data_IF_425303856009
#
_entry.id   IF_425303856009
#
_cell.length_a   1.000
_cell.length_b   1.000
_cell.length_c   1.000
_cell.angle_alpha   90.00
_cell.angle_beta   90.00
_cell.angle_gamma   90.00
#
_symmetry.space_group_name_H-M   'P 1'
#
loop_
_entity.id
_entity.type
_entity.pdbx_description
1 polymer ?
#
# COMPACT_ATOMS: atom_id res chain seq x y z
N UNK A 1 -10.00 -9.73 -8.54
CA UNK A 1 -9.42 -11.28 -8.60
C UNK A 1 -8.38 -11.17 -6.72
N UNK A 2 -9.12 -12.45 -6.28
CA UNK A 2 -7.62 -12.59 -4.91
C UNK A 2 -6.58 -13.05 -5.25
N UNK A 3 -5.94 -12.50 -5.22
CA UNK A 3 -4.41 -13.33 -5.37
C UNK A 3 -4.11 -14.19 -4.37
N UNK A 4 -4.04 -15.36 -4.22
CA UNK A 4 -3.85 -16.73 -3.43
C UNK A 4 -2.32 -16.86 -3.34
N UNK A 5 -1.94 -15.67 -1.98
CA UNK A 5 -0.51 -15.60 -2.12
C UNK A 5 -0.30 -16.87 -0.73
N UNK A 6 1.44 -17.44 -1.09
CA UNK A 6 1.58 -18.19 0.07
C UNK A 6 1.49 -17.93 1.00
N UNK A 7 1.10 -18.86 2.43
CA UNK A 7 1.74 -18.49 3.88
C UNK A 7 2.37 -17.52 3.92
N UNK A 8 2.62 -16.50 4.91
CA UNK A 8 3.83 -15.73 5.12
C UNK A 8 4.37 -14.34 3.97
N UNK A 9 3.51 -14.60 2.59
CA UNK A 9 3.81 -13.47 2.14
C UNK A 9 3.30 -12.44 2.57
N UNK A 10 4.04 -11.00 2.68
CA UNK A 10 4.04 -9.90 2.89
C UNK A 10 4.46 -8.80 1.89
N UNK A 11 3.30 -8.12 1.83
CA UNK A 11 3.83 -6.54 0.92
C UNK A 11 4.81 -5.86 1.78
N UNK A 12 6.30 -6.25 1.61
CA UNK A 12 7.49 -5.29 1.66
C UNK A 12 8.16 -4.68 0.59
N UNK A 13 8.25 -3.89 0.24
CA UNK A 13 8.44 -2.95 -1.02
C UNK A 13 9.65 -2.50 -0.86
N UNK A 14 10.64 -2.67 -1.54
CA UNK A 14 11.56 -1.49 -1.23
C UNK A 14 10.91 0.06 -2.07
N UNK A 15 11.85 1.01 -1.58
CA UNK A 15 11.75 2.05 -1.64
C UNK A 15 12.08 2.56 -3.57
N UNK A 16 12.47 1.92 -4.34
CA UNK A 16 12.59 2.01 -5.46
C UNK A 16 11.49 1.22 -6.06
N UNK A 17 11.19 0.01 -5.88
CA UNK A 17 9.77 -0.77 -6.24
C UNK A 17 8.36 -0.08 -5.62
N UNK A 18 8.51 0.99 -4.86
CA UNK A 18 7.05 1.74 -4.46
C UNK A 18 6.91 3.09 -5.37
N UNK A 19 8.21 3.97 -5.61
CA UNK A 19 8.39 4.70 -6.65
C UNK A 19 8.43 4.39 -8.09
N UNK A 20 8.77 3.39 -8.42
CA UNK A 20 8.77 2.81 -10.33
C UNK A 20 7.24 2.31 -10.38
N UNK A 21 7.02 1.11 -9.69
CA UNK A 21 5.57 0.37 -9.87
C UNK A 21 4.50 1.10 -9.28
N UNK A 22 4.38 1.91 -7.84
CA UNK A 22 3.26 2.13 -7.43
C UNK A 22 3.31 3.65 -7.81
N UNK A 23 3.71 4.58 -7.22
CA UNK A 23 3.64 5.59 -7.28
C UNK A 23 3.74 6.46 -8.76
N UNK A 24 4.64 5.92 -9.34
CA UNK A 24 4.93 6.67 -11.16
C UNK A 24 3.48 6.20 -11.81
N UNK A 25 3.14 5.33 -11.63
CA UNK A 25 2.24 4.14 -12.12
C UNK A 25 0.74 5.51 -11.75
N UNK A 26 0.34 5.30 -10.71
CA UNK A 26 -0.41 6.26 -10.09
C UNK A 26 -0.90 7.24 -10.63
N UNK A 27 0.55 8.28 -10.60
CA UNK A 27 0.43 9.53 -11.40
C UNK A 27 0.07 9.83 -12.69
N UNK A 28 0.63 8.44 -13.44
CA UNK A 28 -0.04 7.99 -14.67
C UNK A 28 -1.10 7.42 -15.05
N UNK A 29 -1.48 7.46 -14.48
CA UNK A 29 -3.02 6.50 -14.44
C UNK A 29 -3.33 5.05 -14.95
N UNK A 30 -2.10 4.75 -15.04
CA UNK A 30 -1.29 3.41 -15.44
C UNK A 30 -1.92 2.28 -14.06
N UNK A 31 -2.23 0.76 -15.23
CA UNK A 31 -2.15 -0.10 -13.95
C UNK A 31 -1.52 -0.38 -13.15
N UNK A 32 -1.94 -0.62 -11.35
CA UNK A 32 -1.19 -1.13 -11.03
C UNK A 32 -0.19 -2.64 -10.67
N UNK A 33 1.06 -3.22 -10.18
CA UNK A 33 0.76 -4.53 -9.97
C UNK A 33 -0.33 -4.97 -9.02
N UNK A 34 -0.78 -4.59 -8.18
CA UNK A 34 -1.58 -4.89 -7.37
C UNK A 34 -2.11 -4.16 -6.62
N UNK A 35 -3.53 -4.06 -5.97
CA UNK A 35 -4.71 -2.96 -5.65
C UNK A 35 -4.05 -3.34 -3.90
N UNK A 36 -2.95 -2.91 -3.79
CA UNK A 36 -2.80 -3.44 -2.09
C UNK A 36 -2.56 -2.56 -1.39
N UNK A 37 -2.62 -1.46 -1.78
CA UNK A 37 -2.06 0.26 -1.21
C UNK A 37 -3.71 0.70 -1.05
N UNK A 38 -4.43 1.10 0.22
CA UNK A 38 -5.59 1.36 -0.06
C UNK A 38 -5.68 3.34 -0.01
N UNK A 39 -6.80 3.37 -0.18
CA UNK A 39 -7.11 5.46 -0.33
C UNK A 39 -7.34 5.67 0.92
N UNK A 40 -6.70 6.70 1.94
CA UNK A 40 -7.06 6.63 3.64
C UNK A 40 -6.28 8.34 3.13
N UNK A 41 -7.38 8.81 4.20
CA UNK A 41 -7.13 10.16 4.89
C UNK A 41 -6.20 10.37 5.59
N UNK A 42 -4.77 10.12 6.12
CA UNK A 42 -3.77 9.62 6.80
C UNK A 42 -3.66 11.21 7.89
N UNK A 43 -4.23 12.27 7.06
CA UNK A 43 -3.65 13.34 7.78
C UNK A 43 -4.92 13.96 8.59
N UNK A 44 -5.83 13.50 8.77
CA UNK A 44 -7.06 13.80 9.18
C UNK A 44 -7.25 12.60 10.56
N UNK A 45 -5.97 11.68 10.28
CA UNK A 45 -6.46 10.30 11.52
C UNK A 45 -5.45 9.95 12.85
N UNK A 46 -6.06 9.98 13.51
CA UNK A 46 -4.94 9.41 14.67
C UNK A 46 -3.97 8.40 14.39
N UNK A 47 -2.56 8.81 14.58
CA UNK A 47 -1.41 7.44 13.95
C UNK A 47 -1.67 6.22 14.39
N UNK A 48 -2.53 5.87 15.90
CA UNK A 48 -2.93 5.15 16.41
C UNK A 48 -4.31 4.27 16.37
N UNK A 49 -5.29 5.09 15.24
CA UNK A 49 -6.77 4.44 14.27
C UNK A 49 -6.14 4.44 13.11
N UNK A 50 -4.94 4.26 12.97
CA UNK A 50 -4.85 3.96 11.23
C UNK A 50 -4.82 2.15 11.05
N UNK A 51 -5.76 2.25 9.90
CA UNK A 51 -6.38 0.74 9.38
C UNK A 51 -5.19 0.23 8.76
N UNK A 52 -5.25 -1.34 9.39
CA UNK A 52 -4.10 -2.26 8.58
C UNK A 52 -3.82 -3.34 9.38
N UNK A 53 -3.17 -4.32 9.57
CA UNK A 53 -2.19 -5.38 10.55
C UNK A 53 -1.40 -4.49 11.53
N UNK A 54 -1.86 -4.54 13.10
CA UNK A 54 -1.11 -4.37 13.59
C UNK A 54 0.24 -5.03 13.87
N UNK A 55 0.36 -6.13 13.61
CA UNK A 55 1.62 -6.90 13.80
C UNK A 55 2.56 -6.70 12.11
N UNK A 56 1.96 -5.64 11.40
CA UNK A 56 3.08 -5.04 10.34
C UNK A 56 3.84 -3.75 10.82
N UNK A 57 4.88 -3.65 10.19
CA UNK A 57 5.99 -2.38 10.98
C UNK A 57 5.03 -0.99 10.01
N UNK A 58 4.69 -1.23 8.61
CA UNK A 58 4.85 0.18 8.13
C UNK A 58 3.44 -0.45 7.29
N UNK A 59 2.74 0.87 7.37
CA UNK A 59 1.58 0.89 6.46
C UNK A 59 1.69 1.70 5.41
N UNK A 60 0.98 2.15 4.35
CA UNK A 60 1.21 2.50 2.91
C UNK A 60 0.18 2.83 2.83
N UNK A 61 -0.51 3.51 2.15
CA UNK A 61 -1.75 4.53 1.55
C UNK A 61 -1.45 5.57 0.67
N UNK A 62 -2.30 5.66 -0.04
CA UNK A 62 -2.81 6.66 -1.02
C UNK A 62 -3.54 7.70 -0.53
N UNK A 63 -2.82 8.82 -0.43
CA UNK A 63 -3.75 10.47 -0.21
C UNK A 63 -4.98 10.18 -0.74
N UNK A 64 -6.29 10.53 -0.03
CA UNK A 64 -7.35 10.87 -0.99
C UNK A 64 -7.48 12.29 -1.40
#
# INVERSE_FOLDING_TARGET
>A
MEMKLPIGFRFRPTDEELVVHYLRRKARSLPLPASVIPEFDVFHSDPWSLPGDSCEKRYYFWKK
#
